data_IF_641075430379
#
_entry.id   IF_641075430379
#
_cell.length_a   1.000
_cell.length_b   1.000
_cell.length_c   1.000
_cell.angle_alpha   90.00
_cell.angle_beta   90.00
_cell.angle_gamma   90.00
#
_symmetry.space_group_name_H-M   'P 1'
#
loop_
_entity.id
_entity.type
_entity.pdbx_description
1 polymer ?
#
# COMPACT_ATOMS: atom_id res chain seq x y z
N UNK A 1 -18.59 -6.57 5.83
CA UNK A 1 -18.18 -6.35 5.01
C UNK A 1 -17.26 -5.66 3.94
N UNK A 2 -16.50 -4.59 4.17
CA UNK A 2 -15.71 -4.09 2.83
C UNK A 2 -14.50 -3.89 2.85
N UNK A 3 -13.42 -4.08 2.53
CA UNK A 3 -12.25 -2.85 1.93
C UNK A 3 -12.38 -3.16 0.44
N UNK A 4 -12.28 -4.40 -0.37
CA UNK A 4 -12.40 -4.63 -1.58
C UNK A 4 -13.65 -4.91 -2.29
N UNK A 5 -14.90 -5.77 -1.62
CA UNK A 5 -15.74 -6.60 -1.90
C UNK A 5 -16.89 -6.25 -2.55
N UNK A 6 -17.09 -4.88 -2.43
CA UNK A 6 -18.06 -4.54 -2.98
C UNK A 6 -17.69 -3.73 -4.29
N UNK A 7 -16.27 -3.84 -4.41
CA UNK A 7 -15.80 -3.38 -6.00
C UNK A 7 -15.74 -4.59 -6.62
N UNK A 8 -15.55 -5.53 -5.93
CA UNK A 8 -14.95 -6.70 -6.90
C UNK A 8 -16.51 -7.23 -7.30
N UNK A 9 -17.34 -7.54 -6.08
CA UNK A 9 -18.70 -7.62 -6.22
C UNK A 9 -19.33 -6.93 -7.99
N UNK A 10 -19.37 -5.59 -7.25
CA UNK A 10 -19.44 -4.71 -9.19
C UNK A 10 -19.09 -4.87 -10.17
N UNK A 11 -17.75 -5.70 -10.37
CA UNK A 11 -17.08 -5.93 -11.24
C UNK A 11 -17.46 -7.11 -12.09
N UNK A 12 -17.89 -7.94 -10.81
CA UNK A 12 -18.03 -9.39 -10.98
C UNK A 12 -19.56 -9.35 -12.13
N UNK A 13 -20.26 -8.59 -11.42
CA UNK A 13 -21.84 -8.08 -12.19
C UNK A 13 -21.65 -7.69 -13.52
N UNK A 14 -20.80 -7.12 -13.89
CA UNK A 14 -20.65 -5.93 -14.87
C UNK A 14 -19.90 -6.53 -15.80
N UNK A 15 -18.93 -7.71 -15.81
CA UNK A 15 -18.28 -7.99 -16.80
C UNK A 15 -17.86 -9.91 -16.50
N UNK A 16 -19.18 -10.16 -16.01
CA UNK A 16 -19.20 -11.88 -15.54
C UNK A 16 -17.27 -12.19 -15.02
N UNK A 17 -16.76 -11.15 -14.66
CA UNK A 17 -15.02 -11.67 -14.13
C UNK A 17 -14.69 -10.56 -13.34
N UNK A 18 -13.99 -10.78 -12.40
CA UNK A 18 -13.30 -12.20 -12.31
C UNK A 18 -14.28 -13.51 -11.80
N UNK A 19 -14.17 -15.07 -11.92
CA UNK A 19 -15.08 -15.71 -10.83
C UNK A 19 -14.63 -15.62 -9.34
N UNK A 20 -15.78 -15.66 -8.80
CA UNK A 20 -15.58 -15.90 -7.03
C UNK A 20 -15.12 -17.22 -6.64
N UNK A 21 -14.23 -17.61 -6.18
CA UNK A 21 -14.06 -18.61 -5.32
C UNK A 21 -15.36 -19.54 -4.53
N UNK A 22 -15.71 -20.56 -4.71
CA UNK A 22 -16.60 -21.64 -3.47
C UNK A 22 -15.84 -22.30 -2.97
N UNK A 23 -16.01 -22.91 -2.00
CA UNK A 23 -15.50 -23.71 -1.35
C UNK A 23 -15.91 -25.39 -2.20
N UNK A 24 -17.47 -25.04 -2.45
CA UNK A 24 -18.23 -26.44 -2.54
C UNK A 24 -17.36 -27.05 -3.99
N UNK A 25 -17.16 -26.07 -5.05
CA UNK A 25 -16.34 -26.01 -6.15
C UNK A 25 -15.02 -25.38 -6.35
N UNK A 26 -13.95 -25.79 -5.88
CA UNK A 26 -12.88 -25.05 -5.54
C UNK A 26 -12.14 -25.69 -7.27
N UNK A 27 -11.79 -24.27 -8.07
CA UNK A 27 -11.36 -24.37 -9.27
C UNK A 27 -9.87 -25.43 -9.56
N UNK A 28 -9.26 -26.14 -10.16
CA UNK A 28 -7.92 -26.74 -10.62
C UNK A 28 -7.43 -25.06 -10.60
N UNK A 29 -7.86 -24.55 -11.47
CA UNK A 29 -6.57 -23.58 -12.15
C UNK A 29 -7.34 -21.92 -10.71
N UNK A 30 -6.23 -21.56 -10.35
CA UNK A 30 -6.66 -20.54 -9.17
C UNK A 30 -6.55 -19.04 -10.19
N UNK A 31 -6.06 -18.45 -11.65
CA UNK A 31 -5.96 -17.71 -12.34
C UNK A 31 -7.26 -16.97 -12.74
N UNK A 32 -7.20 -15.72 -12.31
CA UNK A 32 -8.98 -15.23 -12.61
C UNK A 32 -9.61 -15.27 -11.62
N UNK A 33 -9.85 -16.20 -10.23
CA UNK A 33 -10.82 -16.30 -9.52
C UNK A 33 -10.38 -15.34 -8.18
N UNK A 34 -11.32 -14.56 -7.62
CA UNK A 34 -11.55 -13.81 -6.35
C UNK A 34 -11.96 -14.63 -5.27
N UNK A 35 -11.07 -13.77 -4.49
CA UNK A 35 -11.34 -14.71 -2.77
C UNK A 35 -10.79 -13.96 -1.70
N UNK A 36 -10.87 -13.88 -0.67
CA UNK A 36 -11.00 -13.06 0.59
C UNK A 36 -9.71 -13.63 0.83
N UNK A 37 -9.04 -12.95 1.58
CA UNK A 37 -7.60 -13.72 2.20
C UNK A 37 -7.08 -12.83 3.42
N UNK A 38 -6.69 -13.27 4.33
CA UNK A 38 -6.80 -12.38 6.03
C UNK A 38 -4.92 -12.68 5.98
N UNK A 39 -4.67 -11.75 5.49
CA UNK A 39 -2.95 -11.16 5.60
C UNK A 39 -2.40 -10.46 6.57
N UNK A 40 -1.18 -10.83 6.85
CA UNK A 40 -0.41 -10.18 7.85
C UNK A 40 0.60 -9.61 7.57
N UNK A 41 1.01 -7.99 7.42
CA UNK A 41 2.19 -7.06 6.63
C UNK A 41 3.20 -7.72 7.47
N UNK A 42 4.66 -7.02 6.92
CA UNK A 42 5.74 -7.24 7.48
C UNK A 42 6.12 -6.47 8.70
N UNK A 43 4.94 -5.78 9.10
CA UNK A 43 4.94 -5.69 10.80
C UNK A 43 4.06 -6.21 11.73
N UNK A 44 3.49 -7.22 11.56
CA UNK A 44 2.51 -7.95 11.66
C UNK A 44 1.24 -7.74 11.84
N UNK A 45 0.74 -6.13 11.05
CA UNK A 45 -0.53 -6.03 11.59
C UNK A 45 -1.47 -6.92 10.06
N UNK A 46 -2.49 -7.16 10.87
CA UNK A 46 -3.54 -8.25 10.11
C UNK A 46 -4.17 -6.90 9.58
N UNK A 47 -4.53 -7.91 8.04
CA UNK A 47 -5.43 -6.89 7.25
C UNK A 47 -6.52 -8.14 6.29
N UNK A 48 -7.48 -7.84 6.61
CA UNK A 48 -8.49 -8.63 5.26
C UNK A 48 -8.45 -7.98 3.51
N UNK A 49 -8.08 -9.02 3.26
CA UNK A 49 -8.32 -8.16 1.80
C UNK A 49 -8.93 -8.84 0.54
N UNK A 50 -9.52 -8.63 -0.35
CA UNK A 50 -10.17 -9.16 -1.55
C UNK A 50 -9.25 -8.86 -3.41
N UNK A 51 -9.07 -10.41 -3.77
CA UNK A 51 -8.29 -10.22 -4.58
C UNK A 51 -8.09 -11.40 -5.32
N UNK A 52 -7.79 -10.97 -6.72
CA UNK A 52 -8.05 -11.68 -8.19
C UNK A 52 -6.47 -12.14 -8.05
N UNK A 53 -6.13 -13.89 -8.25
CA UNK A 53 -5.11 -14.29 -8.68
C UNK A 53 -5.02 -13.92 -9.82
N UNK A 54 -3.56 -13.86 -10.15
CA UNK A 54 -2.99 -13.59 -11.71
C UNK A 54 -2.12 -15.29 -11.80
N UNK A 55 -1.37 -15.52 -10.56
CA UNK A 55 -0.29 -16.85 -10.69
C UNK A 55 0.25 -16.79 -9.64
N UNK A 56 1.05 -18.31 -9.36
CA UNK A 56 1.63 -18.25 -8.12
C UNK A 56 3.03 -18.71 -8.26
N UNK A 57 4.11 -18.18 -8.12
CA UNK A 57 5.26 -18.41 -8.14
C UNK A 57 6.36 -17.96 -6.99
N UNK A 58 7.28 -18.85 -6.83
CA UNK A 58 8.50 -18.81 -5.73
C UNK A 58 7.92 -18.70 -4.42
N UNK A 59 6.62 -19.24 -4.16
CA UNK A 59 5.95 -19.03 -2.55
C UNK A 59 4.90 -17.50 -2.74
N UNK A 60 4.91 -16.87 -3.76
CA UNK A 60 4.17 -15.18 -3.88
C UNK A 60 2.83 -15.63 -4.40
N UNK A 61 2.16 -15.13 -3.98
CA UNK A 61 0.53 -14.81 -4.59
C UNK A 61 0.67 -13.89 -5.68
N UNK A 62 0.69 -13.61 -6.64
CA UNK A 62 0.15 -12.46 -7.96
C UNK A 62 -1.31 -12.39 -7.67
N UNK A 63 -1.35 -11.12 -7.72
CA UNK A 63 -3.20 -11.17 -7.40
C UNK A 63 -3.03 -9.41 -7.68
N UNK A 64 -4.16 -9.08 -8.21
CA UNK A 64 -5.43 -7.83 -7.99
C UNK A 64 -5.50 -7.56 -7.03
N UNK A 65 -5.20 -6.88 -6.14
CA UNK A 65 -5.75 -6.22 -4.63
C UNK A 65 -6.70 -5.72 -5.00
N UNK A 66 -8.07 -5.50 -4.38
CA UNK A 66 -9.74 -4.37 -5.04
C UNK A 66 -9.48 -3.84 -4.12
N UNK A 67 -8.95 -3.41 -3.20
CA UNK A 67 -8.54 -2.99 -1.80
C UNK A 67 -7.95 -1.66 -2.51
N UNK A 68 -6.88 -1.85 -2.57
CA UNK A 68 -5.64 -0.60 -3.25
C UNK A 68 -6.03 -0.14 -4.83
N UNK A 69 -6.49 -1.45 -5.38
CA UNK A 69 -7.00 -1.25 -7.00
C UNK A 69 -5.13 -1.19 -7.85
N UNK A 70 -4.89 -2.53 -7.41
CA UNK A 70 -3.51 -2.05 -8.18
C UNK A 70 -3.13 -3.47 -8.36
N UNK A 71 -1.95 -4.30 -9.00
CA UNK A 71 -1.15 -5.50 -8.92
C UNK A 71 -0.56 -5.25 -7.73
N UNK A 72 -0.06 -6.67 -6.94
CA UNK A 72 0.66 -6.83 -6.08
C UNK A 72 0.83 -8.73 -5.57
N UNK A 73 2.11 -8.36 -5.64
CA UNK A 73 2.71 -9.62 -4.42
C UNK A 73 2.24 -9.81 -3.08
N UNK A 74 1.53 -11.08 -2.82
CA UNK A 74 1.60 -11.55 -1.17
C UNK A 74 2.37 -12.76 -1.03
N UNK A 75 3.35 -12.84 0.21
CA UNK A 75 3.34 -13.77 0.45
C UNK A 75 2.92 -14.54 0.89
N UNK A 76 2.69 -16.14 0.39
CA UNK A 76 1.79 -17.11 1.05
C UNK A 76 2.43 -17.37 2.25
N UNK A 77 3.18 -17.13 2.88
CA UNK A 77 3.29 -17.68 4.31
C UNK A 77 2.53 -16.41 5.38
N UNK A 78 2.31 -15.61 4.73
CA UNK A 78 1.75 -14.43 5.17
C UNK A 78 0.34 -14.57 5.30
N UNK A 79 -0.40 -14.97 4.37
CA UNK A 79 -1.55 -15.60 3.93
C UNK A 79 -2.19 -16.35 5.46
N UNK A 80 -2.95 -16.11 6.29
CA UNK A 80 -3.44 -16.47 7.62
C UNK A 80 -4.96 -17.86 6.89
N UNK A 81 -5.75 -16.87 6.13
CA UNK A 81 -6.89 -17.77 5.84
C UNK A 81 -7.42 -17.01 4.58
N UNK A 82 -7.98 -17.90 4.43
CA UNK A 82 -8.14 -18.00 2.21
C UNK A 82 -10.31 -17.64 2.75
N UNK A 83 -10.92 -16.73 2.21
CA UNK A 83 -12.71 -16.73 2.58
C UNK A 83 -12.82 -16.59 0.72
N UNK A 84 -13.49 -17.51 0.97
CA UNK A 84 -14.78 -17.59 -0.46
C UNK A 84 -16.03 -16.06 -0.55
N UNK A 85 -16.75 -16.37 -1.24
CA UNK A 85 -18.44 -15.76 -1.65
C UNK A 85 -19.02 -15.99 -0.61
N UNK A 86 -19.21 -16.58 -0.17
CA UNK A 86 -20.06 -17.28 1.43
C UNK A 86 -19.77 -16.18 1.99
N UNK A 87 -18.19 -16.47 2.86
CA UNK A 87 -17.84 -15.96 3.43
C UNK A 87 -17.26 -16.78 4.64
N UNK A 88 -17.12 -18.07 3.96
CA UNK A 88 -16.65 -19.31 4.86
C UNK A 88 -15.30 -18.90 4.73
N UNK A 89 -14.10 -19.48 5.96
CA UNK A 89 -12.77 -19.27 5.74
C UNK A 89 -12.07 -20.41 6.24
N UNK A 90 -11.51 -20.64 5.91
CA UNK A 90 -10.36 -21.80 5.41
C UNK A 90 -8.87 -21.45 5.67
N UNK A 91 -8.20 -22.88 6.40
CA UNK A 91 -6.62 -22.87 6.28
C UNK A 91 -6.33 -22.68 4.80
N UNK A 92 -5.08 -21.94 4.25
CA UNK A 92 -5.02 -22.37 2.69
C UNK A 92 -4.38 -22.98 2.51
N UNK A 93 -4.08 -24.09 3.42
CA UNK A 93 -3.32 -25.50 2.86
C UNK A 93 -4.14 -26.52 2.51
N UNK A 94 -5.84 -26.18 3.10
CA UNK A 94 -6.79 -27.21 3.14
C UNK A 94 -7.23 -27.06 1.81
N UNK A 95 -7.16 -25.44 1.06
CA UNK A 95 -7.86 -25.18 -0.27
C UNK A 95 -6.86 -25.22 -1.71
N UNK A 96 -5.13 -24.63 -1.46
CA UNK A 96 -4.45 -25.41 -2.55
C UNK A 96 -3.16 -25.84 -1.39
N UNK A 97 -2.96 -27.16 -1.59
CA UNK A 97 -2.63 -27.83 -1.47
C UNK A 97 -0.95 -27.88 -1.72
N UNK A 98 -0.83 -27.80 -2.99
CA UNK A 98 -0.04 -27.73 -3.85
C UNK A 98 0.52 -26.66 -3.78
N UNK A 99 0.13 -25.30 -4.14
CA UNK A 99 0.57 -23.55 -3.64
C UNK A 99 1.66 -23.63 -1.85
N UNK A 100 0.79 -24.38 -1.11
CA UNK A 100 1.53 -24.20 0.06
C UNK A 100 2.60 -25.43 0.83
N UNK A 101 3.10 -25.85 -0.41
CA UNK A 101 3.88 -26.98 -0.04
C UNK A 101 4.91 -26.59 1.40
N UNK A 102 5.39 -27.12 1.87
CA UNK A 102 6.23 -26.64 3.23
C UNK A 102 7.45 -26.11 2.71
N UNK A 103 7.88 -25.10 2.76
CA UNK A 103 9.67 -24.74 2.59
C UNK A 103 10.11 -25.47 3.42
N UNK A 104 11.39 -26.12 2.71
CA UNK A 104 11.98 -26.58 3.03
C UNK A 104 12.65 -25.75 4.10
N UNK A 105 12.77 -25.65 5.26
CA UNK A 105 13.22 -24.91 6.48
C UNK A 105 14.78 -24.83 6.19
N UNK A 106 14.97 -23.91 5.25
CA UNK A 106 16.68 -23.80 4.70
C UNK A 106 16.96 -23.31 6.28
N UNK A 107 17.65 -23.97 6.72
CA UNK A 107 18.30 -23.72 8.17
C UNK A 107 19.35 -22.54 7.87
N UNK A 108 18.88 -21.34 7.64
CA UNK A 108 19.96 -20.07 7.54
C UNK A 108 20.50 -20.37 9.09
N UNK A 109 21.92 -21.23 9.26
CA UNK A 109 22.47 -21.08 9.97
C UNK A 109 23.56 -19.92 9.87
N UNK A 110 22.60 -18.71 11.06
CA UNK A 110 23.29 -17.46 10.87
C UNK A 110 24.58 -17.67 11.32
N UNK A 111 25.68 -17.33 10.66
CA UNK A 111 27.06 -17.58 10.81
C UNK A 111 27.37 -16.46 11.97
N UNK A 112 27.93 -16.88 12.92
CA UNK A 112 28.16 -15.38 13.98
C UNK A 112 28.60 -14.29 13.39
N UNK A 113 27.97 -13.22 13.46
CA UNK A 113 28.15 -11.90 12.76
C UNK A 113 29.96 -11.52 13.17
N UNK A 114 30.48 -11.67 11.57
CA UNK A 114 32.29 -11.35 11.19
C UNK A 114 32.08 -9.90 12.40
N UNK A 115 33.20 -9.83 12.57
CA UNK A 115 33.38 -8.09 13.57
C UNK A 115 33.45 -6.88 12.59
N UNK A 116 32.88 -7.34 11.49
CA UNK A 116 33.01 -6.06 10.31
C UNK A 116 31.93 -5.36 10.10
N UNK A 117 31.08 -5.17 11.19
CA UNK A 117 29.74 -4.62 12.04
C UNK A 117 30.56 -3.17 12.65
N UNK A 118 31.43 -2.98 12.94
CA UNK A 118 31.98 -1.98 13.97
C UNK A 118 32.08 -0.70 13.31
N UNK A 119 32.56 -0.85 12.14
CA UNK A 119 32.59 0.83 10.84
C UNK A 119 31.63 1.05 10.67
N UNK A 120 29.90 0.28 10.98
CA UNK A 120 28.75 0.49 10.62
C UNK A 120 28.42 2.07 11.56
N UNK A 121 28.69 1.55 13.04
CA UNK A 121 28.69 3.04 13.55
C UNK A 121 29.16 4.61 13.04
N UNK A 122 30.64 4.23 12.82
CA UNK A 122 31.10 5.28 12.22
C UNK A 122 30.15 5.74 11.03
N UNK A 123 30.01 4.80 10.28
CA UNK A 123 29.21 5.56 8.93
C UNK A 123 28.39 6.29 9.30
N UNK A 124 27.47 5.60 10.15
CA UNK A 124 26.03 6.47 10.32
C UNK A 124 26.49 7.74 10.84
N UNK A 125 27.21 7.68 11.72
CA UNK A 125 27.62 8.85 12.62
C UNK A 125 27.64 10.32 11.68
N UNK A 126 28.70 9.92 10.87
CA UNK A 126 28.98 10.59 9.48
C UNK A 126 27.79 11.29 8.77
N UNK A 127 26.54 10.01 8.51
CA UNK A 127 25.39 10.69 7.77
C UNK A 127 24.58 11.31 8.82
N UNK A 128 24.67 10.92 9.94
CA UNK A 128 23.73 12.21 10.72
C UNK A 128 24.60 13.13 10.74
N UNK A 129 25.27 13.47 11.06
CA UNK A 129 26.22 15.10 10.99
C UNK A 129 25.86 15.51 9.99
N UNK A 130 26.07 14.92 8.71
CA UNK A 130 25.85 15.73 7.08
C UNK A 130 24.34 16.23 7.42
N UNK A 131 23.11 15.71 7.19
CA UNK A 131 22.10 15.63 7.45
C UNK A 131 21.90 16.64 8.66
N UNK A 132 22.54 17.18 9.94
CA UNK A 132 21.88 18.50 10.62
C UNK A 132 22.34 19.44 9.85
N UNK A 133 23.85 19.41 9.57
CA UNK A 133 23.90 20.52 8.45
C UNK A 133 23.15 20.54 7.38
N UNK A 134 22.87 20.17 6.41
CA UNK A 134 21.84 20.72 5.33
C UNK A 134 20.84 21.04 5.87
N UNK A 135 19.83 20.37 7.01
CA UNK A 135 18.77 20.84 7.91
C UNK A 135 18.90 22.15 8.15
N UNK A 136 20.33 22.82 9.03
CA UNK A 136 20.33 24.43 9.22
C UNK A 136 20.47 25.04 7.72
N UNK A 137 21.65 24.48 6.79
CA UNK A 137 21.24 25.68 5.42
C UNK A 137 20.01 25.44 5.31
N UNK A 138 18.65 24.90 5.04
CA UNK A 138 17.38 24.94 4.81
C UNK A 138 16.66 25.90 5.62
N UNK A 139 16.94 25.66 6.92
CA UNK A 139 15.97 26.48 8.02
C UNK A 139 16.43 28.18 7.49
N UNK A 140 17.58 28.70 7.11
CA UNK A 140 18.18 29.77 6.97
C UNK A 140 17.81 30.27 5.23
N UNK A 141 18.13 29.25 4.39
CA UNK A 141 17.48 29.65 3.07
C UNK A 141 16.22 29.91 3.14
N UNK A 142 15.10 29.17 4.12
CA UNK A 142 13.68 29.76 4.06
C UNK A 142 13.20 31.59 4.31
N UNK A 143 14.23 31.58 4.99
CA UNK A 143 14.24 33.09 6.18
C UNK A 143 14.31 34.26 4.99
N UNK A 144 15.31 34.08 3.57
CA UNK A 144 15.83 34.85 2.99
C UNK A 144 14.61 35.00 1.56
N UNK A 145 13.28 34.81 1.59
CA UNK A 145 12.70 34.73 0.37
C UNK A 145 11.99 36.11 0.78
N UNK A 146 12.11 37.23 0.78
CA UNK A 146 11.27 38.68 0.95
C UNK A 146 9.84 38.24 0.06
N UNK A 147 9.29 38.55 0.35
CA UNK A 147 7.76 38.50 -0.80
C UNK A 147 7.93 39.12 -1.88
N UNK A 148 7.91 38.64 -2.98
CA UNK A 148 8.09 39.59 -4.32
C UNK A 148 7.17 40.60 -4.37
N UNK A 149 7.26 41.76 -4.29
CA UNK A 149 6.30 43.11 -4.27
C UNK A 149 5.34 43.00 -5.28
N UNK A 150 5.30 42.29 -6.23
CA UNK A 150 4.15 41.67 -7.49
C UNK A 150 3.30 41.66 -6.98
N UNK A 151 3.62 40.49 -5.54
CA UNK A 151 2.31 39.54 -5.12
C UNK A 151 2.10 40.51 -4.24
N UNK A 152 2.29 41.37 -3.58
CA UNK A 152 1.72 42.52 -2.80
C UNK A 152 1.12 43.35 -3.03
N UNK A 153 1.03 43.82 -4.91
CA UNK A 153 0.70 45.23 -5.41
C UNK A 153 -0.85 44.02 -6.02
N UNK A 154 -0.31 43.00 -6.67
CA UNK A 154 -2.10 42.20 -7.28
C UNK A 154 -2.59 42.17 -5.52
N UNK A 155 -2.27 41.96 -4.55
CA UNK A 155 -3.25 41.57 -3.60
C UNK A 155 -3.71 43.23 -3.08
N UNK A 156 -3.49 44.25 -3.39
CA UNK A 156 -3.52 45.45 -3.29
C UNK A 156 -4.70 46.08 -4.35
N UNK A 157 -4.65 45.33 -5.18
CA UNK A 157 -5.40 46.08 -6.37
C UNK A 157 -6.69 45.17 -6.41
N UNK A 158 -6.92 43.97 -5.87
CA UNK A 158 -7.84 42.96 -5.54
C UNK A 158 -8.48 43.60 -4.55
N UNK A 159 -7.64 43.85 -3.50
CA UNK A 159 -9.30 44.40 -2.55
C UNK A 159 -9.53 45.67 -2.54
N UNK A 160 -8.85 46.77 -3.84
CA UNK A 160 -9.17 47.73 -3.64
C UNK A 160 -10.42 46.93 -5.09
N UNK A 161 -10.70 46.73 -5.90
CA UNK A 161 -11.68 46.42 -6.39
C UNK A 161 -12.91 45.27 -5.71
N UNK A 162 -12.83 44.91 -5.16
CA UNK A 162 -13.79 43.52 -3.94
C UNK A 162 -14.06 45.11 -3.18
N UNK A 163 -13.53 46.43 -2.44
CA UNK A 163 -14.27 46.90 -2.17
C UNK A 163 -15.41 48.16 -3.26
N UNK A 164 -15.16 48.55 -4.14
CA UNK A 164 -15.50 49.47 -4.97
C UNK A 164 -16.85 48.62 -5.27
N UNK A 165 -16.58 47.34 -5.62
CA UNK A 165 -18.13 46.76 -5.54
C UNK A 165 -19.00 46.54 -4.83
N UNK A 166 -18.46 46.73 -3.32
CA UNK A 166 -18.96 46.96 -1.93
C UNK A 166 -20.24 47.70 -2.28
N UNK A 167 -19.49 49.12 -2.49
CA UNK A 167 -20.37 50.26 -2.76
C UNK A 167 -21.16 50.65 -3.60
N UNK A 168 -20.44 50.05 -4.54
CA UNK A 168 -21.71 49.83 -6.04
C UNK A 168 -22.73 49.08 -5.45
N UNK A 169 -22.86 48.48 -4.76
CA UNK A 169 -23.69 47.35 -4.19
C UNK A 169 -24.38 47.98 -3.50
N UNK A 170 -23.86 48.65 -2.89
CA UNK A 170 -25.05 49.66 -1.49
C UNK A 170 -25.03 50.93 -1.70
N UNK A 171 -25.04 51.60 -3.15
CA UNK A 171 -25.46 52.69 -3.49
C UNK A 171 -26.74 52.33 -4.89
N UNK A 172 -27.16 50.89 -4.76
CA UNK A 172 -28.28 50.62 -6.06
C UNK A 172 -29.65 49.98 -4.64
#
# INVERSE_FOLDING_TARGET
MSDGYKALIREAQAKGKPALLSFDAVPSEIEGVAFGIDYVDSTGQKSRRWVTARGFKEGLLWAYCWVRRDMRSFSLHRIEAIIDDAGEVRDPASVFPEIIAPRRTINVQTTPKRKRDVDRGAFNARIAERNAEVASERTEAKHRKEPDQRTLLIGRVLLAAIFMIIILFVLL
#
